data_IF_876523266087
#
_entry.id   IF_876523266087
#
_cell.length_a   1.000
_cell.length_b   1.000
_cell.length_c   1.000
_cell.angle_alpha   90.00
_cell.angle_beta   90.00
_cell.angle_gamma   90.00
#
_symmetry.space_group_name_H-M   'P 1'
#
loop_
_entity.id
_entity.type
_entity.pdbx_description
1 polymer ?
#
# COMPACT_ATOMS: atom_id res chain seq x y z
N UNK A 1 15.18 11.04 -8.15
CA UNK A 1 13.92 10.07 -7.70
C UNK A 1 13.85 9.58 -9.33
N UNK A 2 15.16 9.47 -9.88
CA UNK A 2 15.36 7.56 -11.03
C UNK A 2 15.96 6.83 -10.36
N UNK A 3 16.29 6.63 -9.56
CA UNK A 3 17.64 5.82 -9.18
C UNK A 3 17.53 4.68 -8.66
N UNK A 4 15.92 3.87 -8.20
CA UNK A 4 15.11 3.13 -7.79
C UNK A 4 15.06 1.80 -8.63
N UNK A 5 14.42 1.95 -9.77
CA UNK A 5 13.61 1.25 -10.44
C UNK A 5 12.48 0.72 -10.25
N UNK A 6 11.77 1.29 -8.87
CA UNK A 6 10.44 1.12 -8.74
C UNK A 6 9.77 2.68 -8.53
N UNK A 7 8.29 2.05 -8.52
CA UNK A 7 7.20 3.02 -8.68
C UNK A 7 7.44 4.21 -8.28
N UNK A 8 7.64 5.72 -8.44
CA UNK A 8 7.81 6.84 -7.93
C UNK A 8 7.05 6.72 -6.74
N UNK A 9 5.74 6.49 -6.63
CA UNK A 9 5.16 6.80 -5.07
C UNK A 9 5.75 5.78 -4.12
N UNK A 10 6.53 4.43 -4.34
CA UNK A 10 7.26 3.24 -3.63
C UNK A 10 8.52 4.30 -3.26
N UNK A 11 9.14 5.23 -4.05
CA UNK A 11 10.16 5.85 -2.99
C UNK A 11 9.88 6.94 -2.70
N UNK A 12 8.72 7.61 -2.76
CA UNK A 12 8.26 8.24 -1.72
C UNK A 12 7.73 8.28 -0.61
N UNK A 13 7.13 7.08 -0.81
CA UNK A 13 7.46 6.04 0.90
C UNK A 13 8.07 6.07 1.52
N UNK A 14 9.22 5.22 1.08
CA UNK A 14 10.52 5.03 1.33
C UNK A 14 11.11 6.43 1.75
N UNK A 15 11.68 7.35 0.86
CA UNK A 15 11.73 8.73 1.33
C UNK A 15 11.12 9.67 2.65
N UNK A 16 10.06 9.19 2.93
CA UNK A 16 9.14 9.66 4.26
C UNK A 16 9.52 8.96 5.36
N UNK A 17 10.46 7.83 5.37
CA UNK A 17 10.82 7.42 6.76
C UNK A 17 12.02 8.02 6.92
N UNK A 18 11.55 8.08 8.37
CA UNK A 18 12.22 8.80 9.46
C UNK A 18 13.28 8.51 10.22
N UNK A 19 12.86 6.92 10.20
CA UNK A 19 13.75 5.85 11.31
C UNK A 19 13.96 4.56 10.78
N UNK A 20 14.84 3.83 10.88
CA UNK A 20 15.02 2.59 10.72
C UNK A 20 13.68 1.61 10.47
N UNK A 21 12.80 1.74 11.45
CA UNK A 21 11.60 0.95 11.41
C UNK A 21 10.71 1.41 10.40
N UNK A 22 10.80 2.68 10.82
CA UNK A 22 9.97 3.40 9.32
C UNK A 22 10.07 2.88 8.12
N UNK A 23 11.56 2.84 7.80
CA UNK A 23 12.09 2.29 6.12
C UNK A 23 11.84 0.92 6.37
N UNK A 24 11.76 -0.24 7.65
CA UNK A 24 11.65 -1.15 7.03
C UNK A 24 10.11 -1.65 6.74
N UNK A 25 9.74 -0.86 7.70
CA UNK A 25 7.74 -0.93 7.16
C UNK A 25 7.75 -0.45 5.70
N UNK A 26 8.14 0.83 5.51
CA UNK A 26 7.89 1.23 3.89
C UNK A 26 8.50 -0.16 3.01
N UNK A 27 9.65 -0.72 3.26
CA UNK A 27 9.75 -1.53 2.15
C UNK A 27 9.10 -3.25 2.42
N UNK A 28 8.71 -3.33 3.77
CA UNK A 28 8.07 -4.49 3.35
C UNK A 28 6.59 -3.85 2.94
N UNK A 29 5.61 -3.08 2.89
CA UNK A 29 5.14 -2.59 1.84
C UNK A 29 5.09 -2.33 0.60
N UNK A 30 6.64 -1.84 0.28
CA UNK A 30 6.72 -1.98 -1.38
C UNK A 30 6.95 -3.48 -1.51
N UNK A 31 7.41 -3.94 -1.12
CA UNK A 31 7.16 -5.65 -1.14
C UNK A 31 6.05 -6.64 -1.54
N UNK A 32 4.67 -6.14 -0.70
CA UNK A 32 3.47 -6.50 -0.59
C UNK A 32 3.02 -5.33 -1.94
N UNK A 33 3.38 -4.84 -2.36
CA UNK A 33 2.43 -3.85 -3.46
C UNK A 33 3.42 -4.19 -4.95
N UNK A 34 4.53 -4.73 -4.98
CA UNK A 34 5.11 -5.40 -5.86
C UNK A 34 4.69 -6.75 -6.01
N UNK A 35 4.32 -7.56 -5.14
CA UNK A 35 3.58 -8.79 -5.40
C UNK A 35 2.38 -9.11 -4.30
N UNK A 36 1.98 -8.67 -5.17
CA UNK A 36 0.42 -8.46 -4.63
C UNK A 36 -0.14 -10.55 -3.94
N UNK A 37 -0.74 -10.21 -2.67
CA UNK A 37 -0.96 -11.26 -2.69
C UNK A 37 -2.06 -11.97 -3.12
N UNK A 38 -2.05 -13.40 -3.91
CA UNK A 38 -3.09 -13.91 -4.84
C UNK A 38 -4.43 -14.77 -4.08
N UNK A 39 -5.18 -13.51 -4.31
CA UNK A 39 -6.29 -14.01 -3.79
C UNK A 39 -7.33 -12.95 -3.35
N UNK A 40 -8.98 -13.20 -2.85
CA UNK A 40 -9.77 -11.86 -3.05
C UNK A 40 -10.00 -11.17 -2.20
N UNK A 41 -9.06 -11.31 -1.05
CA UNK A 41 -8.74 -9.95 0.07
C UNK A 41 -7.45 -8.76 0.14
N UNK A 42 -8.01 -8.23 -0.71
CA UNK A 42 -7.19 -7.08 -0.90
C UNK A 42 -6.81 -5.94 0.20
N UNK A 43 -7.07 -6.62 1.64
CA UNK A 43 -6.53 -5.79 2.65
C UNK A 43 -4.97 -5.77 3.21
N UNK A 44 -4.48 -4.61 3.09
CA UNK A 44 -3.21 -4.75 3.07
C UNK A 44 -2.76 -4.93 4.58
N UNK A 45 -3.66 -3.85 5.38
CA UNK A 45 -3.09 -4.62 6.91
C UNK A 45 -2.96 -6.55 7.06
N UNK A 46 -4.22 -6.78 6.65
CA UNK A 46 -4.00 -8.23 6.89
C UNK A 46 -3.15 -8.91 6.07
N UNK A 47 -2.31 -8.90 4.86
CA UNK A 47 -1.43 -8.41 4.25
C UNK A 47 0.01 -8.23 5.05
N UNK A 48 0.33 -7.28 5.55
CA UNK A 48 1.18 -6.86 6.24
C UNK A 48 1.46 -7.83 7.77
N UNK A 49 0.30 -8.12 8.53
CA UNK A 49 0.60 -8.82 9.43
C UNK A 49 0.91 -10.51 8.77
N UNK A 50 0.51 -10.45 7.68
CA UNK A 50 1.32 -11.99 7.16
C UNK A 50 2.56 -12.11 7.10
N UNK A 51 3.61 -13.21 7.96
CA UNK A 51 4.73 -12.93 7.65
C UNK A 51 4.98 -14.17 6.54
N UNK A 52 5.09 -13.55 5.81
CA UNK A 52 5.62 -14.32 4.15
C UNK A 52 7.25 -13.99 4.04
N UNK A 53 7.67 -15.48 3.64
CA UNK A 53 9.38 -15.11 3.63
C UNK A 53 9.89 -14.30 2.47
N UNK A 54 8.94 -14.83 1.44
CA UNK A 54 9.32 -14.15 -0.11
C UNK A 54 9.15 -12.55 0.32
N UNK A 55 8.21 -11.75 0.51
CA UNK A 55 7.85 -10.57 1.49
C UNK A 55 8.97 -9.83 2.27
N UNK A 56 9.40 -10.93 2.78
CA UNK A 56 10.80 -10.08 3.51
C UNK A 56 12.28 -10.41 3.25
N UNK A 57 12.26 -11.42 2.03
CA UNK A 57 13.53 -10.86 1.58
C UNK A 57 13.54 -10.00 0.62
N UNK A 58 12.22 -9.97 0.12
CA UNK A 58 12.36 -8.49 -0.56
C UNK A 58 12.29 -7.55 -0.38
N UNK A 59 11.93 -7.20 0.55
CA UNK A 59 12.04 -5.89 1.48
C UNK A 59 13.27 -5.58 1.74
N UNK A 60 13.90 -6.58 2.77
CA UNK A 60 15.55 -6.90 2.91
C UNK A 60 16.34 -5.99 1.50
N UNK A 61 15.92 -6.61 0.15
CA UNK A 61 17.07 -6.41 -0.54
C UNK A 61 16.84 -4.48 -1.13
N UNK A 62 15.30 -4.34 -1.21
CA UNK A 62 15.02 -2.92 -1.23
C UNK A 62 16.01 -2.31 -0.33
N UNK A 63 15.49 -2.40 1.44
CA UNK A 63 16.31 -1.68 2.06
C UNK A 63 18.30 -2.15 1.99
N UNK A 64 18.67 -2.74 1.32
CA UNK A 64 20.10 -3.02 0.89
C UNK A 64 20.55 -1.78 0.40
N UNK A 65 19.92 -1.82 -0.98
CA UNK A 65 19.57 -1.64 -2.05
C UNK A 65 19.80 0.46 -1.55
N UNK A 66 18.76 0.96 -0.98
CA UNK A 66 18.55 2.35 -0.46
C UNK A 66 19.90 2.49 0.53
N UNK A 67 20.57 1.69 1.14
CA UNK A 67 21.75 1.83 2.53
C UNK A 67 20.98 2.24 3.56
N UNK A 68 19.36 1.36 3.42
CA UNK A 68 18.94 1.74 5.33
C UNK A 68 19.38 0.76 6.04
N UNK A 69 19.45 1.16 7.23
CA UNK A 69 19.64 -0.15 8.29
C UNK A 69 18.75 -1.30 8.28
N UNK A 70 19.09 -2.08 9.21
CA UNK A 70 17.65 -3.25 9.77
C UNK A 70 16.85 -2.68 10.34
N UNK A 71 15.65 -2.52 10.51
CA UNK A 71 14.52 -2.10 11.70
C UNK A 71 13.62 -3.18 11.53
N UNK A 72 12.71 -2.82 12.37
CA UNK A 72 11.50 -3.81 12.89
C UNK A 72 10.53 -3.06 11.95
N UNK A 73 9.44 -4.10 11.18
CA UNK A 73 8.61 -3.19 10.27
C UNK A 73 7.16 -3.31 11.66
N UNK A 74 6.48 -1.99 11.59
CA UNK A 74 5.25 -1.78 12.53
C UNK A 74 4.37 -1.13 11.64
N UNK A 75 3.08 -1.93 11.88
CA UNK A 75 1.66 -1.70 11.08
C UNK A 75 1.17 -0.39 11.89
N UNK A 76 1.49 -0.03 12.95
CA UNK A 76 1.28 1.50 13.27
C UNK A 76 1.51 2.47 12.68
N UNK A 77 3.24 1.94 11.92
CA UNK A 77 3.38 3.28 10.90
C UNK A 77 2.64 3.36 9.56
N UNK A 78 2.27 2.48 9.04
CA UNK A 78 1.25 2.22 7.87
C UNK A 78 1.01 3.16 6.80
N UNK A 79 0.14 4.11 7.82
CA UNK A 79 -0.47 4.79 7.48
C UNK A 79 -0.30 5.87 7.19
N UNK A 80 0.86 6.35 8.15
CA UNK A 80 1.98 7.60 7.98
C UNK A 80 2.41 7.57 6.78
N UNK A 81 3.11 6.37 6.47
CA UNK A 81 3.68 6.43 5.17
C UNK A 81 2.98 6.26 3.99
N UNK A 82 1.79 5.86 4.09
CA UNK A 82 0.97 5.51 2.65
C UNK A 82 0.40 6.83 2.53
N UNK A 83 -0.20 7.79 3.65
CA UNK A 83 -0.84 8.83 3.33
C UNK A 83 -0.09 9.74 2.06
N UNK A 84 1.27 10.32 2.62
CA UNK A 84 2.21 10.91 1.49
C UNK A 84 2.14 10.46 0.29
N UNK A 85 2.66 9.04 0.34
CA UNK A 85 2.78 8.53 -1.17
C UNK A 85 1.52 7.97 -2.10
N UNK A 86 0.18 8.58 -1.23
CA UNK A 86 -1.21 7.81 -1.87
C UNK A 86 -1.99 8.45 -1.62
N UNK A 87 -1.59 9.80 -1.69
CA UNK A 87 -2.70 10.85 -1.11
C UNK A 87 -3.66 10.87 -2.26
N UNK A 88 -3.46 11.07 -3.19
CA UNK A 88 -4.30 11.30 -4.87
C UNK A 88 -5.31 10.09 -4.61
N UNK A 89 -4.75 8.80 -3.95
CA UNK A 89 -5.41 7.67 -3.76
C UNK A 89 -5.84 7.15 -2.53
N UNK A 90 -6.35 8.42 -1.72
CA UNK A 90 -7.26 8.30 -0.02
C UNK A 90 -8.65 8.31 -1.12
N UNK A 91 -9.42 7.19 -0.85
CA UNK A 91 -10.61 6.95 -1.15
C UNK A 91 -11.65 6.65 0.03
N UNK A 92 -13.04 7.70 -0.47
CA UNK A 92 -14.00 7.71 0.63
C UNK A 92 -15.14 7.34 -0.05
N UNK A 93 -15.52 6.40 0.82
CA UNK A 93 -17.15 6.16 0.35
C UNK A 93 -18.25 6.72 0.26
N UNK A 94 -18.86 6.29 -0.84
CA UNK A 94 -19.86 7.28 -1.61
C UNK A 94 -20.97 6.18 -1.60
N UNK A 95 -22.27 6.88 -1.08
CA UNK A 95 -23.36 6.17 -1.27
C UNK A 95 -23.57 4.81 -0.47
N UNK A 96 -23.76 3.81 -0.91
CA UNK A 96 -24.69 2.58 -0.60
C UNK A 96 -23.57 1.42 -1.85
N UNK A 97 -23.22 0.22 -1.25
CA UNK A 97 -22.86 -0.57 -1.96
C UNK A 97 -21.11 -0.28 -2.82
N UNK A 98 -20.35 -0.04 -1.57
CA UNK A 98 -18.99 -0.28 -2.04
C UNK A 98 -18.52 0.42 -3.35
N UNK A 99 -18.87 1.59 -3.23
CA UNK A 99 -18.57 2.55 -4.35
C UNK A 99 -17.18 3.89 -3.37
N UNK A 100 -16.57 3.99 -3.65
CA UNK A 100 -15.47 4.59 -3.69
C UNK A 100 -15.06 6.12 -4.55
N UNK A 101 -14.74 7.02 -3.67
CA UNK A 101 -14.79 7.80 -4.65
C UNK A 101 -13.03 8.54 -4.30
N UNK A 102 -12.10 8.81 -4.96
CA UNK A 102 -10.65 8.67 -5.11
C UNK A 102 -10.51 10.22 -4.78
N UNK A 103 -9.45 10.40 -4.32
CA UNK A 103 -9.18 12.03 -3.84
C UNK A 103 -8.42 12.91 -5.23
N UNK A 104 -8.64 12.06 -6.30
CA UNK A 104 -7.91 12.59 -7.32
C UNK A 104 -9.22 12.75 -8.70
N UNK A 105 -10.55 12.19 -7.95
CA UNK A 105 -12.15 12.19 -8.56
C UNK A 105 -12.62 11.40 -8.96
N UNK A 106 -11.17 10.23 -9.42
CA UNK A 106 -11.85 8.95 -9.68
C UNK A 106 -13.11 7.66 -9.19
N UNK A 107 -13.41 6.95 -9.43
CA UNK A 107 -14.45 6.29 -8.92
C UNK A 107 -13.33 4.64 -8.92
N UNK A 108 -13.73 4.19 -7.47
CA UNK A 108 -13.57 2.69 -7.13
C UNK A 108 -14.16 2.16 -6.60
N UNK A 109 -14.33 1.13 -7.18
CA UNK A 109 -14.89 -0.12 -6.45
C UNK A 109 -14.69 -0.63 -6.14
N UNK A 110 -14.89 -1.51 -4.60
CA UNK A 110 -15.06 -2.41 -3.76
C UNK A 110 -15.87 -3.37 -4.24
N UNK A 111 -15.26 -4.84 -3.55
CA UNK A 111 -16.42 -5.90 -3.76
C UNK A 111 -16.93 -5.80 -2.47
N UNK A 112 -18.52 -6.03 -2.79
CA UNK A 112 -19.12 -5.64 -1.48
C UNK A 112 -18.96 -7.00 -0.12
N UNK A 113 -18.56 -8.22 -0.47
CA UNK A 113 -17.93 -9.10 0.40
C UNK A 113 -16.72 -8.44 1.14
N UNK A 114 -16.04 -7.46 0.50
CA UNK A 114 -14.77 -7.12 1.19
C UNK A 114 -15.25 -6.31 2.80
N UNK A 115 -14.20 -6.87 3.90
CA UNK A 115 -14.52 -6.30 4.98
C UNK A 115 -14.17 -4.77 4.97
N UNK A 116 -14.08 -4.43 4.02
CA UNK A 116 -12.99 -2.90 4.24
C UNK A 116 -14.19 -2.38 3.92
N UNK A 117 -15.40 -2.46 3.28
CA UNK A 117 -16.59 -1.82 2.54
C UNK A 117 -16.96 -1.03 3.83
N UNK A 118 -17.16 -1.36 5.16
CA UNK A 118 -17.77 -1.23 6.19
C UNK A 118 -16.52 0.67 6.74
N UNK A 119 -15.48 0.47 6.93
CA UNK A 119 -14.73 2.07 6.71
C UNK A 119 -15.25 3.53 5.36
N UNK A 120 -15.31 4.27 6.23
CA UNK A 120 -15.60 5.05 5.42
C UNK A 120 -14.40 6.26 4.46
N UNK A 121 -12.85 5.89 5.02
CA UNK A 121 -12.19 6.01 4.58
C UNK A 121 -11.10 5.08 4.57
N UNK A 122 -10.25 5.04 2.89
CA UNK A 122 -9.56 3.73 2.53
C UNK A 122 -8.74 4.53 1.76
N UNK A 123 -7.27 3.50 2.22
CA UNK A 123 -5.98 4.14 1.02
C UNK A 123 -5.90 2.91 0.16
N UNK A 124 -6.61 3.38 -1.32
CA UNK A 124 -6.26 2.39 -2.30
C UNK A 124 -5.39 2.11 -3.04
N UNK A 125 -3.65 1.92 -2.31
CA UNK A 125 -2.40 1.67 -2.97
C UNK A 125 -2.44 1.29 -3.89
N UNK A 126 -3.03 -0.36 -4.62
CA UNK A 126 -3.27 -1.20 -5.54
C UNK A 126 -5.25 -0.91 -5.66
N UNK A 127 -5.15 0.02 -7.43
CA UNK A 127 -6.58 -0.39 -8.07
C UNK A 127 -6.11 -1.05 -9.21
N UNK A 128 -6.69 -2.30 -9.02
CA UNK A 128 -7.03 -3.38 -10.01
C UNK A 128 -7.75 -2.78 -11.21
N UNK A 129 -7.60 -2.47 -12.41
CA UNK A 129 -8.31 -1.73 -13.25
C UNK A 129 -9.18 -2.91 -13.71
N UNK A 130 -10.43 -3.29 -13.37
CA UNK A 130 -11.57 -3.98 -14.22
C UNK A 130 -12.37 -3.09 -14.75
N UNK A 131 -11.81 -3.34 -16.18
CA UNK A 131 -12.69 -3.18 -17.47
C UNK A 131 -14.16 -2.02 -17.56
N UNK A 132 -13.87 -0.54 -17.62
CA UNK A 132 -14.61 0.22 -18.03
C UNK A 132 -15.70 -0.73 -19.02
N UNK A 133 -17.08 -1.53 -18.54
CA UNK A 133 -18.02 -1.95 -19.13
C UNK A 133 -18.44 -0.31 -19.59
N UNK A 134 -18.65 -0.02 -21.27
CA UNK A 134 -18.94 0.88 -20.96
C UNK A 134 -20.84 0.71 -21.08
#
# INVERSE_FOLDING_TARGET
>A
MAALGNDPRLAAMLIAADSPDAAATAAKLAAILEEPPRGANSDLGSAFARQQPGWQQRAQQLLKRLGGRAGHPDAQRVPALLAPAFADRIARRRGQEGRYQLANGMGAMLNADDALGRHEWLIAPLLLQGELVT
#
